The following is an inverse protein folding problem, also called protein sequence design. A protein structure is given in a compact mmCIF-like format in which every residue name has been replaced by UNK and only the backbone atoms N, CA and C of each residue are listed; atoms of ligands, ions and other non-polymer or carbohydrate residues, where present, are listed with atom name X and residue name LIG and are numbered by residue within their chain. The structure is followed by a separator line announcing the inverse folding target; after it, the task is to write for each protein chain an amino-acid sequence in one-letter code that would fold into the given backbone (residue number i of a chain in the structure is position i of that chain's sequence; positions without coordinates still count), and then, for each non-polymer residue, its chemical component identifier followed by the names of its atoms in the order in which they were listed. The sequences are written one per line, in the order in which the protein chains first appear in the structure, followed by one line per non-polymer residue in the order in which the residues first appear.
data_IF_795571877563
#
_entry.id   IF_795571877563
#
_cell.length_a   1.000
_cell.length_b   1.000
_cell.length_c   1.000
_cell.angle_alpha   90.00
_cell.angle_beta   90.00
_cell.angle_gamma   90.00
#
_symmetry.space_group_name_H-M   'P 1'
#
loop_
_entity.id
_entity.type
_entity.pdbx_description
1 polymer ?
#
# COMPACT_ATOMS: atom_id res chain seq x y z
N UNK A 1 -9.24 -9.65 25.84
CA UNK A 1 -8.84 -8.67 24.89
C UNK A 1 -7.25 -8.33 24.37
N UNK A 2 -6.83 -8.83 23.97
CA UNK A 2 -5.33 -8.63 23.43
C UNK A 2 -4.54 -7.51 23.23
N UNK A 3 -5.13 -6.32 23.11
CA UNK A 3 -4.80 -4.88 23.47
C UNK A 3 -3.99 -4.82 22.29
N UNK A 4 -4.08 -5.55 20.49
CA UNK A 4 -3.35 -5.53 19.68
C UNK A 4 -3.66 -3.72 19.05
N UNK A 5 -4.73 -3.10 19.18
CA UNK A 5 -5.19 -1.94 18.88
C UNK A 5 -4.47 -0.87 19.27
N UNK A 6 -3.88 -0.97 20.56
CA UNK A 6 -2.79 -0.12 21.20
C UNK A 6 -1.55 -0.27 20.28
N UNK A 7 -0.95 -1.74 19.89
CA UNK A 7 0.04 -1.93 19.43
C UNK A 7 -0.15 -1.56 18.33
N UNK A 8 -0.89 -1.71 17.38
CA UNK A 8 -0.81 -1.27 15.80
C UNK A 8 -0.79 0.59 15.79
N UNK A 9 -1.89 0.78 16.39
CA UNK A 9 -1.61 1.98 16.85
C UNK A 9 -0.03 3.01 16.95
N UNK A 10 0.75 2.28 18.02
CA UNK A 10 2.10 2.53 18.09
C UNK A 10 3.06 2.11 16.73
N UNK A 11 2.94 1.04 16.83
CA UNK A 11 3.66 0.82 15.02
C UNK A 11 3.13 1.53 14.28
N UNK A 12 2.47 2.30 13.65
CA UNK A 12 1.88 2.87 12.54
C UNK A 12 2.60 4.29 13.27
N UNK A 13 1.85 4.81 14.44
CA UNK A 13 3.04 6.40 14.23
C UNK A 13 4.36 5.99 14.45
N UNK A 14 4.93 5.40 15.18
CA UNK A 14 6.39 4.89 15.03
C UNK A 14 7.34 4.24 13.51
N UNK A 15 6.28 4.49 12.22
CA UNK A 15 6.63 3.55 11.22
C UNK A 15 6.26 4.90 9.97
N UNK A 16 5.11 5.45 10.24
CA UNK A 16 4.35 6.49 9.34
C UNK A 16 4.49 8.06 9.51
N UNK A 17 4.32 8.30 9.10
CA UNK A 17 3.60 9.69 8.97
C UNK A 17 2.17 9.89 7.94
N UNK A 18 1.34 10.62 8.61
CA UNK A 18 0.22 11.12 7.63
C UNK A 18 0.89 11.51 6.59
N UNK A 19 0.14 11.72 5.03
CA UNK A 19 0.89 12.20 4.15
C UNK A 19 -0.40 12.71 2.85
N UNK A 20 0.14 13.27 1.51
CA UNK A 20 -0.46 13.94 0.99
C UNK A 20 -0.93 12.66 -0.64
N UNK A 21 -1.54 12.77 -1.30
CA UNK A 21 -1.35 12.06 -2.53
C UNK A 21 0.12 12.22 -3.49
N UNK A 22 0.52 13.95 -3.15
CA UNK A 22 1.69 14.31 -3.71
C UNK A 22 3.08 13.64 -3.06
N UNK A 23 2.98 13.45 -1.88
CA UNK A 23 4.27 13.34 -1.29
C UNK A 23 4.44 11.50 -0.54
N UNK A 24 3.11 11.21 -0.36
CA UNK A 24 3.25 9.86 0.08
C UNK A 24 3.85 8.93 -1.18
N UNK A 25 4.85 8.03 -0.22
CA UNK A 25 5.31 6.93 -1.19
C UNK A 25 4.73 5.71 -0.82
N UNK A 26 3.80 5.64 -0.03
CA UNK A 26 2.62 4.52 0.23
C UNK A 26 1.23 4.95 0.21
N UNK A 27 0.52 4.40 -0.64
CA UNK A 27 -0.93 4.66 -0.80
C UNK A 27 -1.61 3.88 -0.87
N UNK A 28 -2.68 3.28 -0.03
CA UNK A 28 -3.27 1.74 0.13
C UNK A 28 -4.76 2.22 1.03
N UNK A 29 -5.58 0.99 0.15
CA UNK A 29 -6.84 0.76 0.70
C UNK A 29 -6.82 -0.05 1.62
N UNK A 30 -7.72 0.40 3.08
CA UNK A 30 -8.00 -0.56 4.02
C UNK A 30 -7.72 -1.37 4.06
N UNK A 31 -8.20 -2.31 3.37
CA UNK A 31 -8.11 -3.96 3.22
C UNK A 31 -6.51 -4.00 2.54
N UNK A 32 -5.75 -2.98 2.12
CA UNK A 32 -4.40 -3.36 1.84
C UNK A 32 -3.34 -3.03 2.94
N UNK A 33 -3.99 -2.16 3.68
CA UNK A 33 -3.04 -1.81 4.71
C UNK A 33 -3.56 -2.70 5.85
N UNK A 34 -4.52 -3.32 6.27
CA UNK A 34 -4.94 -4.77 6.86
C UNK A 34 -4.06 -5.45 6.46
N UNK A 35 -4.06 -6.12 5.23
CA UNK A 35 -2.70 -7.30 4.74
C UNK A 35 -1.86 -6.94 4.83
N UNK A 36 -1.05 -5.66 4.88
CA UNK A 36 0.46 -5.46 5.62
C UNK A 36 0.61 -5.36 7.02
N UNK A 37 -0.72 -4.69 7.66
CA UNK A 37 -0.30 -5.12 8.99
C UNK A 37 -0.03 -6.78 9.68
N UNK A 38 -0.92 -7.46 8.89
CA UNK A 38 -1.28 -8.89 9.04
C UNK A 38 0.76 -10.03 9.08
N UNK A 39 1.49 -9.22 8.19
CA UNK A 39 2.73 -9.68 8.18
C UNK A 39 3.47 -9.50 9.46
N UNK A 40 3.18 -8.70 10.26
CA UNK A 40 3.77 -8.11 11.74
C UNK A 40 2.76 -9.03 12.50
N UNK A 41 1.37 -8.66 12.40
CA UNK A 41 0.76 -8.94 13.77
C UNK A 41 -0.62 -9.98 12.89
N UNK A 42 -0.75 -10.96 14.11
CA UNK A 42 -2.33 -11.87 13.65
C UNK A 42 -2.73 -11.55 12.75
N UNK A 43 -2.85 -12.56 11.80
CA UNK A 43 -4.57 -12.14 10.99
C UNK A 43 -5.68 -11.88 11.79
N UNK A 44 -6.40 -11.01 11.29
CA UNK A 44 -7.50 -10.49 12.28
C UNK A 44 -7.66 -9.65 13.10
N UNK A 45 -6.46 -9.62 13.50
CA UNK A 45 -6.38 -9.07 15.32
C UNK A 45 -7.19 -7.67 15.39
N UNK A 46 -7.34 -6.96 14.51
CA UNK A 46 -8.26 -5.91 14.27
C UNK A 46 -9.32 -6.18 12.98
N UNK A 47 -10.26 -5.18 13.10
CA UNK A 47 -11.31 -5.39 12.01
C UNK A 47 -10.69 -3.80 11.13
N UNK A 48 -11.54 -3.76 9.94
CA UNK A 48 -11.23 -2.77 8.76
C UNK A 48 -11.69 -1.43 9.71
N UNK A 49 -13.08 -1.52 10.68
CA UNK A 49 -13.21 -0.36 11.52
C UNK A 49 -12.59 -0.14 12.23
N UNK A 50 -11.68 -0.90 13.21
CA UNK A 50 -10.81 -0.26 14.07
C UNK A 50 -9.75 -0.36 13.67
N UNK A 51 -9.08 -0.07 12.34
CA UNK A 51 -8.25 0.43 11.65
C UNK A 51 -8.39 1.96 11.33
N UNK A 52 -9.29 2.12 10.87
CA UNK A 52 -10.18 3.22 10.43
C UNK A 52 -10.23 4.47 11.48
N UNK A 53 -10.63 3.70 12.61
CA UNK A 53 -10.49 4.81 13.64
C UNK A 53 -9.03 5.30 14.68
N UNK A 54 -8.40 3.92 14.21
CA UNK A 54 -6.84 4.12 14.94
C UNK A 54 -6.03 5.23 14.15
N UNK A 55 -6.08 4.99 12.47
CA UNK A 55 -5.94 6.03 11.82
C UNK A 55 -6.45 7.72 11.70
N UNK A 56 -7.99 7.74 12.08
CA UNK A 56 -8.16 8.77 12.39
C UNK A 56 -7.56 9.57 13.63
N UNK A 57 -7.79 8.72 14.37
CA UNK A 57 -6.85 8.99 15.27
C UNK A 57 -5.41 9.66 15.60
N UNK A 58 -4.70 8.84 15.10
CA UNK A 58 -3.48 9.13 14.83
C UNK A 58 -3.32 10.67 13.22
N UNK A 59 -4.52 10.96 13.13
CA UNK A 59 -4.50 11.82 12.20
C UNK A 59 -4.43 12.13 10.64
N UNK A 60 -4.51 10.70 10.45
CA UNK A 60 -4.97 10.41 8.74
C UNK A 60 -6.57 10.78 8.49
N UNK A 61 -5.79 11.12 6.85
CA UNK A 61 -7.30 11.34 6.42
C UNK A 61 -7.44 10.45 4.93
N UNK A 62 -8.50 10.19 4.90
CA UNK A 62 -9.05 9.15 3.43
C UNK A 62 -8.92 10.08 2.37
N UNK A 63 -7.98 10.12 1.43
CA UNK A 63 -7.98 11.13 0.20
C UNK A 63 -8.31 10.32 -0.97
N UNK A 64 -8.80 10.65 -1.94
CA UNK A 64 -8.70 10.37 -3.45
C UNK A 64 -7.26 10.83 -4.16
N UNK A 65 -6.69 9.49 -5.17
CA UNK A 65 -5.82 9.67 -4.82
C UNK A 65 -5.92 8.98 -6.45
N UNK A 66 -4.86 9.48 -7.77
CA UNK A 66 -4.64 9.01 -9.10
C UNK A 66 -3.89 7.32 -8.82
N UNK A 67 -4.52 6.26 -9.65
CA UNK A 67 -3.86 5.30 -9.57
C UNK A 67 -3.74 4.52 -11.34
N UNK A 68 -2.08 4.07 -11.12
CA UNK A 68 -2.14 3.88 -12.94
C UNK A 68 -1.90 2.46 -13.24
N UNK A 69 -2.78 2.02 -14.04
CA UNK A 69 -2.43 0.48 -14.18
C UNK A 69 -2.18 0.40 -16.10
N UNK A 70 -0.46 -0.39 -15.57
CA UNK A 70 -0.24 -0.46 -17.25
C UNK A 70 0.02 -2.07 -17.71
N UNK A 71 -0.61 -2.31 -18.69
CA UNK A 71 -1.11 -2.96 -19.35
C UNK A 71 0.02 -2.92 -21.02
N UNK A 72 0.74 -4.21 -21.12
CA UNK A 72 1.38 -4.27 -22.71
C UNK A 72 0.49 -5.20 -23.11
N UNK A 73 0.40 -4.11 -24.41
CA UNK A 73 -0.34 -5.12 -25.66
C UNK A 73 0.15 -5.13 -26.76
N UNK A 74 0.32 -6.22 -27.21
CA UNK A 74 0.74 -6.61 -28.63
C UNK A 74 0.00 -6.50 -29.88
N UNK A 75 -0.16 -5.63 -30.66
CA UNK A 75 -0.84 -5.73 -31.58
C UNK A 75 0.33 -5.31 -33.38
N UNK A 76 0.19 -6.08 -34.34
CA UNK A 76 0.78 -5.82 -35.47
C UNK A 76 2.14 -5.70 -35.73
N UNK A 77 2.49 -6.72 -34.82
CA UNK A 77 4.18 -6.67 -34.27
C UNK A 77 4.84 -5.02 -34.01
N UNK A 78 3.82 -4.74 -33.22
CA UNK A 78 4.37 -3.30 -32.37
C UNK A 78 3.72 -3.81 -30.84
N UNK A 79 4.69 -3.43 -30.22
CA UNK A 79 4.52 -3.25 -28.48
C UNK A 79 4.22 -1.81 -28.15
N UNK A 80 2.85 -2.08 -27.44
CA UNK A 80 2.12 -0.73 -27.01
C UNK A 80 2.02 -0.77 -25.23
N UNK A 81 2.33 0.47 -24.51
CA UNK A 81 1.98 0.14 -23.43
C UNK A 81 0.44 1.17 -22.89
N UNK A 82 -0.61 0.59 -22.78
CA UNK A 82 -1.94 1.54 -22.53
C UNK A 82 -1.83 1.89 -20.62
N UNK A 83 -1.41 2.98 -20.59
CA UNK A 83 -2.00 3.31 -19.30
C UNK A 83 -2.89 3.79 -18.60
N UNK A 84 -3.77 2.24 -18.13
CA UNK A 84 -5.14 3.32 -17.68
C UNK A 84 -4.85 3.98 -16.20
N UNK A 85 -5.76 5.25 -16.05
CA UNK A 85 -6.08 6.11 -14.76
C UNK A 85 -7.47 6.08 -14.57
N UNK A 86 -7.25 5.48 -13.37
CA UNK A 86 -8.50 5.75 -12.15
C UNK A 86 -7.94 6.42 -10.53
N UNK A 87 -8.89 6.92 -10.23
CA UNK A 87 -9.76 7.17 -8.95
C UNK A 87 -9.62 6.13 -7.76
N UNK A 88 -8.33 6.10 -6.87
CA UNK A 88 -8.97 5.19 -5.49
C UNK A 88 -9.25 6.30 -4.30
N UNK A 89 -10.01 5.83 -3.58
CA UNK A 89 -10.06 6.09 -2.14
C UNK A 89 -9.17 5.30 -1.10
N UNK A 90 -8.36 5.62 -0.39
CA UNK A 90 -7.79 5.57 0.81
C UNK A 90 -6.59 6.32 1.39
N UNK A 91 -5.78 5.64 2.02
CA UNK A 91 -4.65 5.99 2.64
C UNK A 91 -3.28 6.52 2.13
N UNK A 92 -3.05 7.87 2.46
CA UNK A 92 -1.70 8.34 2.55
C UNK A 92 -0.62 8.32 3.17
N UNK A 93 0.56 7.35 3.09
CA UNK A 93 1.15 7.35 3.83
C UNK A 93 2.14 7.48 3.75
N UNK A 94 3.56 8.24 4.51
CA UNK A 94 4.87 8.42 4.30
C UNK A 94 5.62 7.39 5.26
N UNK A 95 6.71 6.84 4.47
CA UNK A 95 7.26 6.14 5.38
C UNK A 95 8.94 6.30 5.12
N UNK A 96 10.08 6.08 6.01
CA UNK A 96 11.08 6.56 5.93
C UNK A 96 12.00 5.48 5.37
N UNK A 97 11.50 3.98 5.03
CA UNK A 97 12.08 3.14 4.30
C UNK A 97 11.43 3.27 2.77
N UNK A 98 12.13 2.61 2.20
CA UNK A 98 12.19 2.25 0.67
C UNK A 98 11.23 0.91 0.33
N UNK A 99 9.98 1.11 0.46
CA UNK A 99 9.00 -0.26 0.62
C UNK A 99 8.34 -0.26 -1.14
N UNK A 100 9.22 0.23 -2.06
CA UNK A 100 8.75 -0.01 -3.61
C UNK A 100 9.21 -1.45 -3.69
N UNK A 101 8.19 -2.31 -4.58
CA UNK A 101 8.44 -3.56 -5.16
C UNK A 101 9.78 -3.80 -6.13
N UNK A 102 10.68 -4.77 -5.86
CA UNK A 102 11.59 -4.44 -7.13
C UNK A 102 11.26 -5.98 -7.78
N UNK A 103 11.33 -5.59 -9.15
CA UNK A 103 11.29 -6.87 -9.76
C UNK A 103 12.64 -6.67 -9.96
N UNK A 104 13.19 -8.50 -9.90
CA UNK A 104 14.53 -9.06 -10.21
C UNK A 104 14.40 -9.88 -11.68
N UNK A 105 15.17 -9.58 -12.42
CA UNK A 105 15.30 -10.68 -13.89
C UNK A 105 15.87 -12.48 -13.38
N UNK A 106 15.28 -12.89 -13.12
CA UNK A 106 15.93 -14.36 -13.09
C UNK A 106 17.01 -14.70 -13.67
N UNK A 107 18.15 -14.64 -14.23
CA UNK A 107 18.91 -14.78 -15.32
C UNK A 107 19.38 -16.39 -14.85
N UNK A 108 19.37 -17.35 -13.68
CA UNK A 108 19.41 -18.56 -13.71
C UNK A 108 19.16 -19.55 -14.27
N UNK A 109 18.44 -19.87 -15.35
CA UNK A 109 18.19 -20.75 -16.88
C UNK A 109 18.63 -19.92 -17.84
N UNK A 110 19.85 -19.96 -18.21
CA UNK A 110 20.39 -20.24 -19.57
C UNK A 110 21.70 -21.23 -19.52
N UNK A 111 21.23 -22.33 -19.38
CA UNK A 111 22.20 -22.74 -19.17
C UNK A 111 21.28 -24.36 -19.99
N UNK A 112 21.21 -24.72 -20.87
CA UNK A 112 20.92 -25.72 -22.40
C UNK A 112 21.29 -25.37 -23.58
#
# INVERSE_FOLDING_TARGET
MYGYEIKIKEFIKNNFEPSTPENANMKMKTSQLLFFLWNTFPVDCISDYELVLILEELGYKETMYVVENSTKRKAENRKYIEIQKGLELGWCLKSPFDLRTETIEDLSEEEE
#
